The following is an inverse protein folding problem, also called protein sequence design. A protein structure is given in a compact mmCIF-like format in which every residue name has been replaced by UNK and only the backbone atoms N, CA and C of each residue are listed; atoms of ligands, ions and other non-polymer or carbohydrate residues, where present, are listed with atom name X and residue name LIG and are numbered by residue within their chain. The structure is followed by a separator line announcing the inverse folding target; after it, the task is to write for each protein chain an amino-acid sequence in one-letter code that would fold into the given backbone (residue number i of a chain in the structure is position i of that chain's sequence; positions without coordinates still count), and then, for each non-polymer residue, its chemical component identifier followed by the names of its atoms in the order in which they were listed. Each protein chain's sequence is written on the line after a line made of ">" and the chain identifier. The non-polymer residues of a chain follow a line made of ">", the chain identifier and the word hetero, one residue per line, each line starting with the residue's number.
data_IF_184152288107
#
_entry.id   IF_184152288107
#
_cell.length_a   1.000
_cell.length_b   1.000
_cell.length_c   1.000
_cell.angle_alpha   90.00
_cell.angle_beta   90.00
_cell.angle_gamma   90.00
#
_symmetry.space_group_name_H-M   'P 1'
#
loop_
_entity.id
_entity.type
_entity.pdbx_description
1 polymer ?
#
# COMPACT_ATOMS: atom_id res chain seq x y z
N UNK A 1 25.61 36.31 -68.58
CA UNK A 1 26.85 35.25 -68.86
C UNK A 1 26.37 34.04 -67.69
N UNK A 2 26.51 33.33 -67.69
CA UNK A 2 26.73 32.53 -69.05
C UNK A 2 27.78 30.97 -68.98
N UNK A 3 27.98 29.88 -69.17
CA UNK A 3 28.54 29.14 -68.90
C UNK A 3 28.03 28.49 -67.47
N UNK A 4 27.75 27.17 -66.99
CA UNK A 4 27.23 26.15 -67.99
C UNK A 4 28.70 24.60 -68.32
N UNK A 5 29.01 23.74 -67.38
CA UNK A 5 29.66 22.81 -68.42
C UNK A 5 29.55 21.76 -67.46
N UNK A 6 28.84 20.73 -68.13
CA UNK A 6 28.56 19.06 -68.28
C UNK A 6 29.05 18.47 -68.37
N UNK A 7 30.18 17.29 -68.32
CA UNK A 7 30.11 16.27 -69.31
C UNK A 7 30.01 14.62 -68.46
N UNK A 8 30.03 14.01 -68.79
CA UNK A 8 29.29 12.43 -68.54
C UNK A 8 29.72 11.54 -69.03
N UNK A 9 29.81 10.37 -68.60
CA UNK A 9 29.36 8.69 -68.78
C UNK A 9 30.01 8.03 -69.41
N UNK A 10 30.69 7.01 -68.70
CA UNK A 10 30.36 5.50 -69.46
C UNK A 10 31.29 4.70 -68.32
N UNK A 11 30.58 3.12 -68.26
CA UNK A 11 30.04 2.04 -69.16
C UNK A 11 30.68 1.25 -69.24
N UNK A 12 30.89 -0.01 -68.92
CA UNK A 12 30.47 -1.20 -69.23
C UNK A 12 30.36 -2.41 -68.03
N UNK A 13 29.76 -3.45 -67.95
CA UNK A 13 28.77 -4.40 -68.56
C UNK A 13 29.85 -5.52 -68.66
N UNK A 14 29.47 -6.42 -68.10
CA UNK A 14 29.11 -8.02 -68.43
C UNK A 14 28.96 -9.01 -67.41
N UNK A 15 28.12 -9.59 -66.89
CA UNK A 15 26.71 -10.90 -67.37
C UNK A 15 27.84 -11.92 -66.81
N UNK A 16 26.49 -12.85 -66.76
CA UNK A 16 25.11 -13.53 -67.34
C UNK A 16 24.42 -15.21 -66.50
N UNK A 17 23.73 -15.04 -66.34
CA UNK A 17 22.73 -14.96 -66.15
C UNK A 17 22.03 -16.38 -65.01
N UNK A 18 20.36 -15.78 -64.60
CA UNK A 18 19.35 -16.66 -63.95
C UNK A 18 19.17 -18.09 -63.32
N UNK A 19 18.41 -18.68 -62.59
CA UNK A 19 17.56 -18.26 -62.55
C UNK A 19 16.91 -19.06 -61.25
N UNK A 20 15.66 -18.81 -60.40
CA UNK A 20 14.46 -19.89 -59.95
C UNK A 20 14.16 -21.12 -59.47
N UNK A 21 14.10 -21.55 -58.10
CA UNK A 21 13.55 -22.86 -57.68
C UNK A 21 13.14 -22.75 -56.38
N UNK A 22 11.93 -23.42 -56.10
CA UNK A 22 11.29 -23.67 -55.03
C UNK A 22 11.05 -25.22 -55.07
N UNK A 23 11.28 -25.25 -53.73
CA UNK A 23 10.39 -26.65 -53.17
C UNK A 23 10.93 -27.09 -51.92
N UNK A 24 10.15 -27.58 -51.15
CA UNK A 24 10.36 -28.56 -50.06
C UNK A 24 10.18 -29.72 -49.35
N UNK A 25 11.07 -30.71 -49.02
CA UNK A 25 10.48 -32.22 -48.50
C UNK A 25 11.25 -32.86 -47.98
N UNK A 26 10.94 -34.02 -46.42
CA UNK A 26 11.11 -34.99 -46.23
C UNK A 26 12.54 -36.20 -46.16
N UNK A 27 12.94 -35.85 -44.96
CA UNK A 27 12.89 -36.79 -43.57
C UNK A 27 14.41 -38.00 -44.48
N UNK A 28 15.14 -38.18 -43.36
CA UNK A 28 15.67 -39.51 -43.37
C UNK A 28 15.74 -39.96 -41.94
N UNK A 29 15.21 -41.33 -41.40
CA UNK A 29 15.42 -42.07 -40.32
C UNK A 29 16.85 -42.48 -40.39
N UNK A 30 17.83 -42.49 -39.39
CA UNK A 30 18.41 -44.02 -39.51
C UNK A 30 18.99 -44.47 -37.78
N UNK A 31 19.11 -45.58 -37.62
CA UNK A 31 19.05 -45.94 -36.01
C UNK A 31 20.47 -47.30 -35.94
N UNK A 32 21.41 -46.62 -34.85
CA UNK A 32 22.41 -47.76 -34.36
C UNK A 32 21.94 -47.86 -33.31
N UNK A 33 22.14 -49.00 -32.63
CA UNK A 33 22.18 -49.73 -31.13
C UNK A 33 23.38 -50.90 -31.23
N UNK A 34 23.97 -50.54 -29.88
CA UNK A 34 24.56 -51.37 -29.65
C UNK A 34 24.70 -52.04 -27.65
N UNK A 35 24.73 -52.86 -27.32
CA UNK A 35 24.30 -53.15 -25.85
C UNK A 35 25.59 -53.74 -25.28
N UNK A 36 25.73 -53.63 -24.33
CA UNK A 36 26.84 -55.05 -23.33
C UNK A 36 26.28 -54.80 -21.63
N UNK A 37 26.99 -56.41 -20.88
CA UNK A 37 26.17 -56.37 -20.09
C UNK A 37 27.16 -57.29 -19.04
N UNK A 38 27.27 -57.77 -17.78
CA UNK A 38 26.47 -57.48 -16.49
C UNK A 38 27.37 -57.23 -15.60
N UNK A 39 26.86 -57.87 -14.69
CA UNK A 39 25.98 -59.24 -13.89
C UNK A 39 24.73 -58.40 -12.45
N UNK A 40 24.75 -58.72 -11.38
CA UNK A 40 23.41 -58.62 -10.44
C UNK A 40 24.00 -58.70 -9.15
N UNK A 41 23.69 -58.12 -8.21
CA UNK A 41 22.88 -59.17 -6.99
C UNK A 41 21.43 -58.46 -6.45
N UNK A 42 20.74 -59.01 -5.62
CA UNK A 42 19.41 -59.21 -5.79
C UNK A 42 18.38 -58.32 -4.31
N UNK A 43 17.61 -58.07 -4.26
CA UNK A 43 16.21 -58.16 -3.96
C UNK A 43 16.07 -57.73 -2.24
N UNK A 44 14.61 -57.79 -1.40
CA UNK A 44 13.27 -57.72 -2.07
C UNK A 44 12.46 -56.29 -1.46
N UNK A 45 11.33 -55.95 -1.76
CA UNK A 45 10.00 -56.25 -1.46
C UNK A 45 9.43 -56.11 -2.59
N UNK A 46 7.76 -56.51 -2.39
CA UNK A 46 7.10 -56.81 -1.58
C UNK A 46 6.35 -55.31 -1.89
N UNK A 47 4.77 -55.38 -1.73
CA UNK A 47 3.46 -56.40 -2.67
C UNK A 47 2.24 -55.16 -2.69
N UNK A 48 2.02 -55.67 -4.30
CA UNK A 48 0.68 -54.56 -5.49
C UNK A 48 -0.62 -55.30 -4.51
N UNK A 49 -1.46 -54.01 -3.94
CA UNK A 49 -2.72 -54.56 -4.13
C UNK A 49 -3.67 -52.89 -4.71
N UNK A 50 -4.19 -53.37 -6.29
CA UNK A 50 -4.77 -52.55 -6.89
C UNK A 50 -6.56 -52.08 -6.35
N UNK A 51 -6.47 -50.96 -5.81
CA UNK A 51 -8.01 -50.46 -5.39
C UNK A 51 -8.24 -49.53 -5.67
N UNK A 52 -9.00 -49.48 -7.02
CA UNK A 52 -10.00 -48.62 -7.85
C UNK A 52 -10.36 -47.63 -7.39
N UNK A 53 -9.30 -46.53 -7.24
CA UNK A 53 -10.48 -45.58 -6.49
C UNK A 53 -11.20 -44.33 -7.92
N UNK A 54 -12.22 -43.60 -7.63
CA UNK A 54 -12.59 -43.04 -8.60
C UNK A 54 -12.37 -41.74 -7.54
N UNK A 55 -12.78 -40.51 -8.66
CA UNK A 55 -12.29 -39.03 -8.26
C UNK A 55 -13.20 -38.61 -6.96
N UNK A 56 -12.37 -38.41 -6.11
CA UNK A 56 -13.27 -37.37 -4.88
C UNK A 56 -13.35 -36.41 -5.46
N UNK A 57 -14.54 -36.46 -5.08
CA UNK A 57 -15.94 -34.72 -5.36
C UNK A 57 -14.79 -33.33 -4.80
N UNK A 58 -15.29 -32.67 -6.00
CA UNK A 58 -14.94 -31.39 -6.04
C UNK A 58 -15.83 -30.20 -5.11
N UNK A 59 -15.31 -30.58 -3.13
CA UNK A 59 -15.91 -29.79 -2.47
C UNK A 59 -15.50 -28.30 -2.84
N UNK A 60 -16.33 -27.32 -2.96
CA UNK A 60 -16.23 -26.25 -3.00
C UNK A 60 -15.68 -25.72 -1.31
N UNK A 61 -14.71 -25.34 -1.15
CA UNK A 61 -13.90 -24.94 0.07
C UNK A 61 -14.15 -23.34 -0.51
N UNK A 62 -15.59 -22.69 -0.25
CA UNK A 62 -15.62 -21.17 0.07
C UNK A 62 -15.21 -21.14 1.53
N UNK A 63 -14.31 -19.92 1.31
CA UNK A 63 -13.41 -18.87 1.76
C UNK A 63 -14.54 -18.70 3.33
N UNK A 64 -14.30 -18.78 4.35
CA UNK A 64 -15.12 -18.18 5.62
C UNK A 64 -15.43 -16.62 5.24
N UNK A 65 -16.68 -16.18 5.45
CA UNK A 65 -16.79 -14.61 4.90
C UNK A 65 -15.91 -13.94 6.35
N UNK A 66 -15.45 -12.99 6.13
CA UNK A 66 -14.81 -12.26 7.59
C UNK A 66 -15.76 -11.50 7.85
N UNK A 67 -15.90 -11.71 9.57
CA UNK A 67 -17.07 -11.55 10.19
C UNK A 67 -17.37 -10.09 10.37
N UNK A 68 -18.67 -9.98 10.41
CA UNK A 68 -19.27 -8.56 10.41
C UNK A 68 -18.21 -7.13 11.21
N UNK A 69 -17.92 -6.37 9.59
CA UNK A 69 -17.54 -4.89 10.09
C UNK A 69 -19.33 -4.41 10.48
N UNK A 70 -19.66 -4.59 11.78
CA UNK A 70 -21.08 -4.04 12.89
C UNK A 70 -20.58 -2.47 12.91
N UNK A 71 -21.72 -1.97 11.94
CA UNK A 71 -21.45 -0.85 11.78
C UNK A 71 -22.00 0.41 12.23
N UNK A 72 -21.60 0.01 13.57
CA UNK A 72 -22.01 1.02 14.78
C UNK A 72 -21.01 2.10 14.98
N UNK A 73 -21.15 3.44 14.66
CA UNK A 73 -20.11 4.50 14.24
C UNK A 73 -20.24 5.05 15.88
N UNK A 74 -20.83 4.39 16.72
CA UNK A 74 -20.01 4.70 18.63
C UNK A 74 -18.34 4.75 18.36
N UNK A 75 -18.45 3.23 17.83
CA UNK A 75 -16.52 3.25 18.02
C UNK A 75 -15.27 4.45 18.16
N UNK A 76 -15.70 5.42 17.39
CA UNK A 76 -14.70 6.40 17.19
C UNK A 76 -14.92 7.91 18.08
N UNK A 77 -15.71 7.86 18.95
CA UNK A 77 -16.08 8.75 19.61
C UNK A 77 -16.14 10.34 19.63
N UNK A 78 -15.93 10.75 18.19
CA UNK A 78 -16.31 12.42 18.04
C UNK A 78 -17.07 12.34 18.52
N UNK A 79 -17.30 13.63 18.69
CA UNK A 79 -18.56 14.79 19.11
C UNK A 79 -19.92 15.02 18.12
N UNK A 80 -20.09 13.94 17.44
CA UNK A 80 -21.64 13.66 17.39
C UNK A 80 -22.10 14.86 16.44
N UNK A 81 -21.31 15.38 15.07
CA UNK A 81 -21.78 16.08 13.74
C UNK A 81 -21.76 15.11 12.65
N UNK A 82 -22.54 14.55 12.13
CA UNK A 82 -22.50 14.20 10.66
C UNK A 82 -21.66 15.26 9.76
N UNK A 83 -21.25 15.03 8.22
CA UNK A 83 -21.42 15.33 7.30
C UNK A 83 -22.39 16.11 6.57
N UNK A 84 -22.86 17.07 7.04
CA UNK A 84 -24.06 17.88 6.20
C UNK A 84 -23.39 18.61 5.63
N UNK A 85 -24.13 18.45 3.95
CA UNK A 85 -23.44 19.11 2.85
C UNK A 85 -24.01 20.93 3.08
N UNK A 86 -23.52 21.87 2.82
CA UNK A 86 -23.96 23.05 3.19
C UNK A 86 -24.59 23.42 2.12
N UNK A 87 -24.95 23.35 0.72
CA UNK A 87 -25.85 24.22 0.19
C UNK A 87 -27.30 23.14 0.35
N UNK A 88 -27.28 21.58 0.03
CA UNK A 88 -28.62 21.23 0.46
C UNK A 88 -28.73 20.51 1.76
N UNK A 89 -28.05 20.45 2.48
CA UNK A 89 -28.77 20.62 4.12
C UNK A 89 -28.38 18.47 4.41
N UNK A 90 -27.98 17.71 3.02
CA UNK A 90 -28.19 16.49 3.01
C UNK A 90 -27.08 15.81 4.02
N UNK A 91 -27.45 15.03 4.83
CA UNK A 91 -26.09 14.29 5.49
C UNK A 91 -25.46 12.83 4.69
N UNK A 92 -24.30 13.24 4.37
CA UNK A 92 -23.80 12.14 3.52
C UNK A 92 -23.56 10.89 3.73
N UNK A 93 -23.32 10.66 5.23
CA UNK A 93 -23.53 9.42 6.38
C UNK A 93 -25.08 8.22 6.21
N UNK A 94 -25.95 9.43 6.38
CA UNK A 94 -27.39 9.28 5.82
C UNK A 94 -27.39 8.57 4.04
N UNK A 95 -26.89 9.31 3.06
CA UNK A 95 -27.31 9.17 1.76
C UNK A 95 -26.61 7.58 1.40
N UNK A 96 -25.11 7.48 1.66
CA UNK A 96 -24.67 6.08 1.57
C UNK A 96 -25.52 5.02 1.99
N UNK A 97 -25.70 5.05 3.75
CA UNK A 97 -26.00 4.21 4.17
C UNK A 97 -27.90 3.79 3.60
N UNK A 98 -28.56 4.72 3.20
CA UNK A 98 -29.86 4.20 2.61
C UNK A 98 -29.36 3.61 1.03
N UNK A 99 -28.19 3.75 0.39
CA UNK A 99 -27.66 3.26 -0.86
C UNK A 99 -27.00 1.54 -0.06
N UNK A 100 -25.72 2.06 0.70
CA UNK A 100 -25.03 0.80 0.96
C UNK A 100 -26.46 -0.37 1.43
N UNK A 101 -26.94 -0.16 2.01
CA UNK A 101 -28.11 -0.87 2.83
C UNK A 101 -28.69 -2.01 1.88
N UNK A 102 -28.78 -1.94 0.52
CA UNK A 102 -29.40 -2.53 -0.73
C UNK A 102 -28.61 -3.09 -1.25
N UNK A 103 -27.26 -2.67 -1.35
CA UNK A 103 -26.35 -3.36 -2.42
C UNK A 103 -26.08 -5.21 -1.85
N UNK A 104 -26.19 -6.19 -3.08
CA UNK A 104 -25.71 -7.43 -2.62
C UNK A 104 -24.45 -7.78 -2.08
N UNK A 105 -23.42 -7.10 -2.65
CA UNK A 105 -22.09 -7.09 -2.18
C UNK A 105 -21.30 -6.09 -1.21
N UNK A 106 -20.42 -6.39 -1.06
CA UNK A 106 -19.82 -5.43 0.13
C UNK A 106 -18.91 -4.55 -0.99
N UNK A 107 -18.89 -3.14 -0.28
CA UNK A 107 -18.34 -1.69 -1.10
C UNK A 107 -17.75 -0.70 0.03
N UNK A 108 -17.15 0.45 -0.97
CA UNK A 108 -16.29 1.13 0.49
C UNK A 108 -17.32 1.75 1.62
N UNK A 109 -18.95 2.17 0.78
CA UNK A 109 -20.04 2.53 1.47
C UNK A 109 -19.91 1.88 2.52
N UNK A 110 -20.19 0.72 2.34
CA UNK A 110 -20.90 -0.02 4.13
C UNK A 110 -19.74 0.14 5.33
N UNK A 111 -18.30 0.52 4.94
CA UNK A 111 -17.44 1.07 5.63
C UNK A 111 -17.60 2.90 5.93
N UNK A 112 -18.72 3.71 5.42
CA UNK A 112 -18.28 5.06 5.26
C UNK A 112 -17.40 5.59 4.74
N UNK A 113 -17.03 4.87 3.28
CA UNK A 113 -15.85 5.33 2.77
C UNK A 113 -16.10 5.57 1.48
N UNK A 114 -15.50 6.93 1.29
CA UNK A 114 -16.48 7.61 -0.20
C UNK A 114 -14.57 7.18 -1.34
N UNK A 115 -14.96 6.63 -2.09
CA UNK A 115 -13.81 6.77 -3.09
C UNK A 115 -13.78 7.70 -4.76
N UNK A 116 -12.93 8.67 -5.11
CA UNK A 116 -13.16 9.99 -6.01
C UNK A 116 -13.01 9.92 -7.01
N UNK A 117 -13.56 8.35 -7.54
CA UNK A 117 -13.40 7.72 -8.90
C UNK A 117 -14.47 6.80 -9.15
N UNK A 118 -15.62 6.94 -8.05
CA UNK A 118 -16.20 5.73 -8.13
C UNK A 118 -17.67 6.60 -8.35
N UNK A 119 -18.14 6.27 -9.47
CA UNK A 119 -19.15 6.80 -10.54
C UNK A 119 -20.31 6.53 -10.00
N UNK A 120 -20.33 5.36 -9.46
CA UNK A 120 -22.04 4.87 -8.78
C UNK A 120 -22.21 5.92 -7.26
N UNK A 121 -20.94 5.56 -6.36
CA UNK A 121 -20.83 6.52 -5.33
C UNK A 121 -21.32 8.10 -5.63
N UNK A 122 -20.44 8.79 -6.71
CA UNK A 122 -20.78 10.07 -7.32
C UNK A 122 -22.67 9.95 -7.32
N UNK A 123 -23.10 9.12 -8.53
CA UNK A 123 -24.53 9.25 -8.62
C UNK A 123 -25.44 9.57 -7.48
N UNK A 124 -24.97 9.40 -6.26
CA UNK A 124 -26.13 9.59 -5.02
C UNK A 124 -26.03 11.01 -4.72
N UNK A 125 -25.13 12.10 -5.64
CA UNK A 125 -24.97 13.35 -5.30
C UNK A 125 -25.17 14.60 -5.92
N UNK A 126 -25.82 15.84 -5.91
CA UNK A 126 -25.66 16.77 -7.16
C UNK A 126 -24.16 16.82 -7.45
N UNK A 127 -23.40 17.84 -8.54
CA UNK A 127 -22.50 17.86 -8.81
C UNK A 127 -21.80 18.83 -7.55
N UNK A 128 -22.55 19.86 -7.57
CA UNK A 128 -22.01 20.53 -6.38
C UNK A 128 -21.72 19.99 -4.65
N UNK A 129 -22.49 19.08 -4.76
CA UNK A 129 -22.35 18.27 -3.30
C UNK A 129 -21.38 17.23 -3.38
N UNK A 130 -21.21 16.88 -4.49
CA UNK A 130 -20.06 15.61 -4.74
C UNK A 130 -18.63 16.39 -4.72
N UNK A 131 -19.02 17.95 -5.16
CA UNK A 131 -17.40 18.73 -5.04
C UNK A 131 -17.35 19.14 -3.58
N UNK A 132 -18.19 19.35 -3.16
CA UNK A 132 -17.57 19.46 -1.79
C UNK A 132 -17.73 18.63 -1.29
N UNK A 133 -17.53 16.83 -1.13
CA UNK A 133 -17.28 15.84 -0.59
C UNK A 133 -15.73 16.10 -1.12
N UNK A 134 -16.01 15.85 -2.28
CA UNK A 134 -13.93 15.27 -2.90
C UNK A 134 -13.36 16.86 -2.14
N UNK A 135 -13.62 17.68 -2.47
CA UNK A 135 -12.72 19.24 -2.03
C UNK A 135 -12.28 19.70 -0.86
N UNK A 136 -13.66 19.20 0.09
CA UNK A 136 -13.70 20.08 1.92
C UNK A 136 -12.27 19.60 2.72
N UNK A 137 -11.59 20.38 3.09
CA UNK A 137 -10.62 20.08 3.88
C UNK A 137 -9.69 19.49 3.01
N UNK A 138 -9.45 19.77 1.92
CA UNK A 138 -8.23 19.64 1.54
C UNK A 138 -7.00 19.76 1.88
N UNK A 139 -6.35 18.84 1.95
CA UNK A 139 -4.58 18.79 2.18
C UNK A 139 -3.82 19.51 1.02
N UNK A 140 -2.87 20.12 1.25
CA UNK A 140 -1.91 20.92 0.30
C UNK A 140 -1.28 19.81 -0.46
N UNK A 141 -1.18 19.47 -1.43
CA UNK A 141 -0.20 18.31 -2.04
C UNK A 141 1.26 18.60 -1.80
N UNK A 142 1.93 17.54 -1.22
CA UNK A 142 3.11 18.19 -0.79
C UNK A 142 3.89 18.52 -2.25
N UNK A 143 4.66 19.93 -2.51
CA UNK A 143 5.11 20.33 -3.25
C UNK A 143 6.74 19.73 -3.44
N UNK A 144 7.09 19.02 -4.06
CA UNK A 144 8.88 18.51 -4.12
C UNK A 144 9.79 19.55 -3.98
N UNK A 145 11.13 20.01 -2.97
CA UNK A 145 12.01 21.04 -3.80
C UNK A 145 12.63 21.18 -5.59
N UNK A 146 12.71 22.22 -5.40
CA UNK A 146 13.49 22.74 -6.66
C UNK A 146 14.65 21.40 -7.14
N UNK A 147 15.51 21.21 -6.29
CA UNK A 147 16.30 20.49 -6.35
C UNK A 147 16.02 18.83 -6.64
N UNK A 148 15.08 18.31 -6.36
CA UNK A 148 14.42 17.26 -6.67
C UNK A 148 13.73 17.74 -8.10
N UNK A 149 12.94 18.56 -7.99
CA UNK A 149 12.56 18.94 -9.50
C UNK A 149 13.14 18.68 -10.58
N UNK A 150 14.18 19.49 -10.54
CA UNK A 150 15.71 19.87 -11.34
C UNK A 150 16.28 18.42 -11.90
N UNK A 151 16.43 17.39 -10.51
CA UNK A 151 16.92 16.52 -11.06
C UNK A 151 16.38 15.28 -12.09
N UNK A 152 14.95 15.55 -11.47
CA UNK A 152 13.58 14.09 -12.32
C UNK A 152 13.52 15.02 -13.60
N UNK A 153 13.87 16.06 -14.02
CA UNK A 153 13.73 16.29 -15.15
C UNK A 153 15.02 16.18 -16.09
N UNK A 154 16.52 16.27 -15.33
CA UNK A 154 17.82 16.23 -15.67
C UNK A 154 17.48 14.45 -16.20
N UNK A 155 17.56 14.05 -15.43
CA UNK A 155 16.97 12.51 -15.90
C UNK A 155 15.46 12.17 -17.05
N UNK A 156 14.98 13.11 -17.65
CA UNK A 156 13.56 12.53 -18.34
C UNK A 156 14.35 12.95 -19.79
N UNK A 157 14.74 11.60 -20.05
CA UNK A 157 15.48 11.61 -21.23
C UNK A 157 15.14 10.58 -22.03
N UNK A 158 14.93 10.11 -23.41
CA UNK A 158 14.40 9.13 -24.25
C UNK A 158 15.89 8.44 -24.80
N UNK A 159 17.17 8.34 -24.27
CA UNK A 159 17.98 7.68 -24.75
C UNK A 159 18.80 6.22 -23.50
N UNK A 160 19.28 5.78 -23.84
CA UNK A 160 20.05 4.34 -22.87
C UNK A 160 21.19 5.44 -22.67
N UNK A 161 22.25 5.54 -23.95
CA UNK A 161 23.13 6.14 -23.50
C UNK A 161 23.49 7.60 -23.00
N UNK A 162 22.53 8.56 -23.00
CA UNK A 162 22.08 9.87 -22.66
C UNK A 162 21.87 9.49 -21.34
N UNK A 163 20.95 8.58 -21.11
CA UNK A 163 20.81 8.46 -19.10
C UNK A 163 21.80 7.96 -18.65
N UNK A 164 22.88 7.41 -18.99
CA UNK A 164 23.99 6.74 -18.17
C UNK A 164 25.14 7.81 -18.25
N UNK A 165 25.22 9.01 -19.13
CA UNK A 165 26.10 10.00 -19.23
C UNK A 165 25.73 10.89 -18.11
N UNK A 166 24.03 11.48 -18.10
CA UNK A 166 23.87 12.70 -17.05
C UNK A 166 23.54 11.92 -15.66
N UNK A 167 23.19 10.57 -15.41
CA UNK A 167 23.66 10.01 -14.27
C UNK A 167 25.16 10.10 -13.55
N UNK A 168 26.04 9.76 -14.83
CA UNK A 168 27.31 10.12 -14.06
C UNK A 168 27.85 11.52 -13.31
N UNK A 169 27.22 12.20 -14.13
CA UNK A 169 27.58 13.99 -13.52
C UNK A 169 26.88 13.69 -12.09
N UNK A 170 27.72 15.17 -11.25
CA UNK A 170 26.71 14.95 -9.84
C UNK A 170 25.24 14.91 -9.75
N UNK A 171 24.96 14.76 -8.49
CA UNK A 171 23.40 14.78 -8.56
C UNK A 171 23.27 15.49 -6.90
N UNK A 172 24.15 15.99 -6.53
CA UNK A 172 24.19 17.29 -5.51
C UNK A 172 25.49 18.37 -5.79
N UNK A 173 24.75 19.22 -5.11
CA UNK A 173 25.55 20.86 -5.74
C UNK A 173 26.90 20.35 -5.59
N UNK A 174 27.95 21.27 -6.64
CA UNK A 174 29.58 21.56 -6.65
C UNK A 174 30.13 21.13 -5.14
N UNK A 175 31.02 20.96 -4.91
CA UNK A 175 31.31 21.47 -3.29
C UNK A 175 30.85 20.92 -2.33
N UNK A 176 30.07 20.22 -2.03
CA UNK A 176 29.19 19.66 -1.20
C UNK A 176 29.56 18.21 -1.47
N UNK A 177 30.06 18.01 -0.14
CA UNK A 177 30.08 16.67 0.99
C UNK A 177 28.83 15.82 1.01
N UNK A 178 28.45 14.48 0.47
CA UNK A 178 27.35 14.07 0.66
C UNK A 178 27.14 13.70 1.81
N UNK A 179 25.65 14.49 2.30
CA UNK A 179 25.16 14.23 3.79
C UNK A 179 23.60 13.26 3.96
N UNK A 180 23.59 12.30 4.92
CA UNK A 180 22.44 11.68 4.64
C UNK A 180 21.07 12.87 5.09
N UNK A 181 20.91 13.49 5.32
CA UNK A 181 20.11 14.18 6.52
C UNK A 181 19.52 14.94 4.99
N UNK A 182 20.04 15.77 3.83
CA UNK A 182 19.73 16.55 2.97
C UNK A 182 19.67 16.19 1.89
N UNK A 183 20.89 15.32 1.50
CA UNK A 183 20.60 14.65 0.25
C UNK A 183 20.26 12.97 -0.18
N UNK A 184 19.76 12.61 0.24
CA UNK A 184 19.10 11.11 0.56
C UNK A 184 18.06 11.36 -0.51
N UNK A 185 16.94 12.33 -0.84
CA UNK A 185 16.32 12.24 -1.66
C UNK A 185 16.79 12.27 -3.11
N UNK A 186 17.88 13.13 -3.41
CA UNK A 186 18.38 13.16 -4.29
C UNK A 186 18.75 12.09 -4.61
N UNK A 187 19.74 11.22 -3.73
CA UNK A 187 20.46 9.86 -3.95
C UNK A 187 19.31 8.98 -4.33
N UNK A 188 18.33 8.84 -3.40
CA UNK A 188 17.43 7.96 -4.03
C UNK A 188 16.37 8.34 -5.61
N UNK A 189 16.42 9.36 -5.96
CA UNK A 189 16.03 9.28 -7.63
C UNK A 189 17.69 8.87 -8.26
N UNK A 190 18.80 9.02 -7.82
CA UNK A 190 19.51 8.55 -8.92
C UNK A 190 19.67 7.39 -8.74
N UNK A 191 19.59 6.68 -7.79
CA UNK A 191 19.99 4.83 -7.12
C UNK A 191 18.55 4.30 -8.04
N UNK A 192 17.21 4.91 -8.01
CA UNK A 192 16.18 4.27 -8.56
C UNK A 192 16.02 4.66 -10.30
N UNK A 193 16.65 5.66 -10.62
CA UNK A 193 17.38 5.99 -11.98
C UNK A 193 18.39 4.60 -12.84
N UNK A 194 19.30 4.75 -11.72
CA UNK A 194 20.70 3.58 -11.86
C UNK A 194 19.80 1.98 -12.08
N UNK A 195 19.16 1.84 -11.09
CA UNK A 195 17.99 0.38 -10.44
C UNK A 195 17.19 0.17 -12.01
N UNK A 196 16.61 0.84 -12.67
CA UNK A 196 16.10 0.76 -13.80
C UNK A 196 16.82 0.88 -14.85
N UNK A 197 17.66 1.52 -14.98
CA UNK A 197 18.58 1.93 -16.47
C UNK A 197 18.82 0.21 -16.70
N UNK A 198 19.37 -0.33 -15.80
CA UNK A 198 20.02 -1.77 -15.54
C UNK A 198 19.14 -2.42 -15.95
N UNK A 199 17.78 -2.29 -16.05
CA UNK A 199 16.74 -3.08 -16.43
C UNK A 199 16.64 -2.97 -17.83
N UNK A 200 16.48 -1.62 -17.92
CA UNK A 200 15.76 -1.16 -19.40
C UNK A 200 17.80 -1.82 -20.75
N UNK A 201 18.42 -1.96 -20.08
CA UNK A 201 19.71 -2.42 -20.81
C UNK A 201 19.97 -3.71 -20.63
N UNK A 202 18.93 -5.02 -20.51
CA UNK A 202 18.81 -6.63 -20.22
C UNK A 202 18.24 -6.34 -21.34
N UNK A 203 19.06 -7.74 -22.13
CA UNK A 203 18.75 -7.91 -23.34
C UNK A 203 17.16 -8.63 -23.83
N UNK A 204 17.14 -9.64 -22.38
CA UNK A 204 15.40 -10.16 -22.16
C UNK A 204 15.40 -9.19 -20.82
N UNK A 205 13.80 -8.51 -20.96
CA UNK A 205 13.46 -7.39 -20.21
C UNK A 205 12.67 -8.01 -18.75
N UNK A 206 12.61 -7.71 -17.65
CA UNK A 206 11.90 -8.28 -16.58
C UNK A 206 10.47 -7.52 -16.98
N UNK A 207 10.66 -6.00 -17.19
CA UNK A 207 9.48 -5.42 -16.99
C UNK A 207 8.21 -5.70 -17.90
N UNK A 208 8.64 -6.72 -19.02
CA UNK A 208 8.17 -6.77 -20.38
C UNK A 208 7.65 -7.98 -20.11
N UNK A 209 8.62 -9.12 -19.89
CA UNK A 209 8.42 -10.58 -19.92
C UNK A 209 7.81 -11.01 -19.29
N UNK A 210 6.95 -10.76 -18.16
CA UNK A 210 6.08 -10.77 -17.06
C UNK A 210 6.40 -11.94 -16.22
N UNK A 211 8.02 -11.84 -16.30
CA UNK A 211 8.52 -12.70 -15.20
C UNK A 211 9.01 -11.80 -13.43
N UNK A 212 8.00 -10.77 -13.52
CA UNK A 212 8.00 -10.28 -12.62
C UNK A 212 7.64 -10.60 -11.30
N UNK A 213 7.09 -11.97 -11.08
CA UNK A 213 7.22 -12.86 -9.44
C UNK A 213 8.44 -12.85 -9.30
N UNK A 214 9.47 -12.73 -9.96
CA UNK A 214 11.45 -13.08 -9.51
C UNK A 214 11.69 -11.02 -9.29
N UNK A 215 11.90 -10.46 -9.93
CA UNK A 215 12.88 -9.38 -10.26
C UNK A 215 11.35 -8.08 -9.54
N UNK A 216 11.89 -8.11 -7.99
CA UNK A 216 11.12 -7.57 -7.39
C UNK A 216 11.76 -5.53 -7.28
N UNK A 217 11.18 -5.27 -8.44
CA UNK A 217 11.57 -3.47 -9.10
C UNK A 217 11.02 -2.90 -8.04
N UNK A 218 10.05 -2.57 -7.64
CA UNK A 218 9.34 -2.24 -6.42
C UNK A 218 10.23 -1.91 -5.52
N UNK A 219 10.47 -3.03 -4.87
CA UNK A 219 11.46 -2.58 -3.58
C UNK A 219 12.34 -1.64 -3.73
N UNK A 220 13.17 -1.36 -4.61
CA UNK A 220 14.04 -1.02 -5.21
C UNK A 220 13.04 0.44 -5.92
N UNK A 221 12.64 1.13 -5.89
CA UNK A 221 12.12 2.16 -6.11
C UNK A 221 10.92 2.74 -5.05
N UNK A 222 10.57 2.28 -4.21
CA UNK A 222 9.90 2.08 -3.25
C UNK A 222 10.65 2.54 -2.24
N UNK A 223 11.32 1.38 -1.48
CA UNK A 223 11.95 1.28 -0.24
C UNK A 223 13.15 2.41 0.32
N UNK A 224 13.97 2.42 -0.57
CA UNK A 224 14.98 3.14 -0.03
C UNK A 224 14.07 4.90 0.06
N UNK A 225 13.06 5.19 -0.85
CA UNK A 225 13.25 6.71 -0.27
C UNK A 225 11.95 6.70 0.90
N UNK A 226 12.31 5.63 1.97
CA UNK A 226 11.81 5.46 3.00
C UNK A 226 13.16 5.51 4.61
N UNK A 227 14.32 5.19 3.51
CA UNK A 227 15.55 4.81 4.67
C UNK A 227 16.14 6.50 5.93
N UNK A 228 15.80 7.15 5.48
CA UNK A 228 16.13 8.17 6.36
C UNK A 228 14.89 8.51 7.33
N UNK A 229 13.84 7.54 7.60
CA UNK A 229 12.69 8.01 8.50
C UNK A 229 12.87 7.05 9.50
N UNK A 230 12.29 7.69 10.88
CA UNK A 230 11.99 6.32 11.87
C UNK A 230 10.79 4.99 11.44
N UNK A 231 10.36 5.58 10.12
CA UNK A 231 9.66 4.47 9.70
C UNK A 231 9.92 3.23 8.84
N UNK A 232 9.53 2.03 9.71
CA UNK A 232 9.99 0.78 8.80
C UNK A 232 8.80 0.02 8.39
N UNK A 233 9.01 -0.24 6.59
CA UNK A 233 8.30 -0.67 5.65
C UNK A 233 8.05 -2.05 5.83
N UNK A 234 7.54 -2.77 6.38
CA UNK A 234 7.31 -4.16 6.85
C UNK A 234 7.19 -4.76 5.45
N UNK A 235 7.94 -5.62 4.59
CA UNK A 235 7.55 -6.30 3.56
C UNK A 235 6.96 -7.54 4.11
N UNK A 236 6.57 -8.47 3.06
CA UNK A 236 5.78 -9.65 3.21
C UNK A 236 5.00 -9.79 4.39
N UNK A 237 3.58 -9.98 3.70
CA UNK A 237 2.32 -10.39 4.74
C UNK A 237 2.35 -9.41 5.88
N UNK A 238 2.59 -8.37 5.81
CA UNK A 238 2.91 -7.60 7.05
C UNK A 238 1.17 -7.56 7.34
N UNK A 239 0.98 -7.78 8.91
CA UNK A 239 -0.36 -7.95 9.57
C UNK A 239 -0.31 -6.31 9.92
N UNK A 240 -1.30 -5.46 9.48
CA UNK A 240 -1.90 -4.10 10.32
C UNK A 240 -1.99 -4.34 11.66
N UNK A 241 -1.39 -3.85 12.44
CA UNK A 241 -1.75 -3.54 14.09
C UNK A 241 -2.67 -3.06 14.23
N UNK A 242 -2.88 -1.76 13.42
CA UNK A 242 -4.44 -1.22 13.53
C UNK A 242 -5.69 -1.82 13.13
N UNK A 243 -5.66 -2.41 12.12
CA UNK A 243 -6.85 -3.77 12.04
C UNK A 243 -6.97 -4.80 13.14
N UNK A 244 -5.95 -5.35 13.21
CA UNK A 244 -5.42 -5.86 14.44
C UNK A 244 -6.27 -5.26 15.72
N UNK A 245 -5.74 -4.43 15.97
CA UNK A 245 -6.78 -3.82 17.38
C UNK A 245 -7.95 -3.49 17.19
N UNK A 246 -8.63 -2.76 16.35
CA UNK A 246 -9.79 -2.51 15.67
C UNK A 246 -10.88 -4.17 16.19
N UNK A 247 -9.86 -4.81 15.41
CA UNK A 247 -10.91 -6.53 15.12
C UNK A 247 -10.56 -7.24 16.48
N UNK A 248 -10.16 -6.63 17.37
CA UNK A 248 -10.35 -7.07 19.15
C UNK A 248 -10.56 -6.21 19.77
N UNK A 249 -11.20 -5.44 19.45
CA UNK A 249 -11.56 -3.95 20.70
C UNK A 249 -12.25 -4.28 22.14
N UNK A 250 -13.45 -5.00 21.72
CA UNK A 250 -14.34 -6.17 22.53
C UNK A 250 -14.17 -7.53 22.67
N UNK A 251 -12.90 -8.03 22.50
CA UNK A 251 -12.88 -9.12 22.89
C UNK A 251 -12.47 -9.42 23.97
N UNK A 252 -13.26 -10.94 24.75
CA UNK A 252 -12.99 -11.22 25.81
C UNK A 252 -11.57 -12.43 26.13
N UNK A 253 -11.36 -11.99 27.67
CA UNK A 253 -9.80 -13.13 27.72
C UNK A 253 -9.99 -14.31 27.04
N UNK A 254 -10.98 -14.91 26.77
CA UNK A 254 -11.31 -16.46 25.79
C UNK A 254 -10.97 -16.58 24.77
N UNK A 255 -11.50 -15.82 24.06
CA UNK A 255 -11.31 -15.31 22.72
C UNK A 255 -10.16 -15.47 21.94
N UNK A 256 -9.56 -16.35 20.87
CA UNK A 256 -8.85 -16.31 19.88
C UNK A 256 -8.93 -14.75 19.85
N UNK A 257 -7.65 -14.38 19.53
CA UNK A 257 -6.97 -12.56 18.87
C UNK A 257 -7.24 -13.07 17.13
N UNK A 258 -8.07 -12.19 16.82
CA UNK A 258 -8.38 -11.72 15.49
C UNK A 258 -7.18 -11.03 14.75
N UNK A 259 -6.64 -11.91 13.70
CA UNK A 259 -5.44 -11.47 13.23
C UNK A 259 -5.96 -9.80 12.47
N UNK A 260 -5.15 -9.06 12.39
CA UNK A 260 -5.37 -7.85 11.30
C UNK A 260 -5.01 -8.28 9.65
N UNK A 261 -5.22 -7.33 8.55
CA UNK A 261 -5.54 -7.01 7.56
C UNK A 261 -3.86 -7.36 7.31
N UNK A 262 -4.02 -8.56 6.07
CA UNK A 262 -2.31 -8.55 5.22
C UNK A 262 -1.94 -8.01 4.23
N UNK A 263 -0.56 -6.73 4.38
CA UNK A 263 -0.61 -6.42 3.15
C UNK A 263 0.68 -6.91 2.60
N UNK A 264 1.04 -6.33 1.38
CA UNK A 264 2.64 -6.88 0.85
C UNK A 264 3.82 -5.44 1.14
N UNK A 265 3.44 -4.57 1.59
CA UNK A 265 4.07 -3.51 2.38
C UNK A 265 2.74 -3.19 4.05
N UNK A 266 3.69 -2.31 5.10
CA UNK A 266 3.10 -1.49 5.68
C UNK A 266 4.07 -0.53 6.30
N UNK A 267 3.84 0.81 6.39
CA UNK A 267 4.62 1.90 6.62
C UNK A 267 4.46 1.84 8.92
N UNK A 268 5.54 1.84 9.51
CA UNK A 268 4.93 1.57 10.39
C UNK A 268 5.96 2.19 11.19
N UNK A 269 5.83 2.94 11.96
CA UNK A 269 6.46 3.75 13.25
C UNK A 269 7.51 2.50 13.96
N UNK A 270 9.07 3.16 13.67
CA UNK A 270 9.99 2.03 14.17
C UNK A 270 9.66 1.89 16.17
N UNK A 271 9.67 0.25 16.54
CA UNK A 271 9.75 -0.12 18.19
C UNK A 271 8.48 0.61 18.18
N UNK A 272 6.90 1.30 17.78
CA UNK A 272 6.08 1.23 17.84
C UNK A 272 4.86 0.80 16.90
N UNK A 273 3.35 0.53 17.26
CA UNK A 273 2.14 0.12 17.05
C UNK A 273 1.94 1.01 15.75
N UNK A 274 2.25 2.35 15.99
CA UNK A 274 1.44 3.42 14.81
C UNK A 274 1.76 2.86 13.84
N UNK A 275 0.56 3.23 12.52
CA UNK A 275 0.87 2.85 11.27
C UNK A 275 0.07 3.96 10.57
N UNK A 276 0.96 4.18 9.34
CA UNK A 276 0.65 5.63 8.52
C UNK A 276 0.60 5.12 6.97
N UNK A 277 0.77 4.07 6.52
CA UNK A 277 0.26 3.58 5.08
C UNK A 277 0.70 1.93 5.14
N UNK A 278 0.10 2.03 3.54
CA UNK A 278 0.07 0.47 3.43
C UNK A 278 0.46 -0.06 1.89
N UNK A 279 1.14 -1.06 2.05
CA UNK A 279 1.42 -1.51 -0.11
C UNK A 279 0.69 -2.92 -0.11
N UNK A 280 -0.31 -2.83 -1.63
CA UNK A 280 -0.53 -4.18 -1.68
C UNK A 280 0.02 -4.51 -3.29
N UNK A 281 0.23 -5.84 -3.58
CA UNK A 281 1.07 -6.18 -5.04
C UNK A 281 0.56 -7.24 -5.62
N UNK A 282 -0.62 -6.11 -6.73
CA UNK A 282 -0.97 -7.51 -8.11
C UNK A 282 -0.14 -8.04 -8.81
N UNK A 283 -0.10 -9.38 -9.06
CA UNK A 283 0.96 -10.14 -10.08
C UNK A 283 0.71 -9.30 -11.21
N UNK A 284 -0.64 -9.47 -11.33
CA UNK A 284 -1.03 -8.42 -12.72
C UNK A 284 -1.94 -7.17 -12.35
N UNK A 285 -1.54 -5.99 -13.33
CA UNK A 285 -2.48 -5.04 -13.22
C UNK A 285 -3.71 -4.96 -14.13
N UNK A 286 -4.89 -5.83 -13.81
CA UNK A 286 -5.85 -5.67 -14.60
C UNK A 286 -6.30 -4.04 -14.63
N UNK A 287 -7.04 -4.14 -15.42
CA UNK A 287 -7.99 -2.33 -15.83
C UNK A 287 -8.70 -1.58 -14.86
N UNK A 288 -9.50 -0.67 -14.31
CA UNK A 288 -10.16 -0.26 -12.90
C UNK A 288 -11.32 -1.10 -12.78
N UNK A 289 -11.89 -2.12 -13.89
CA UNK A 289 -12.54 -2.72 -13.86
C UNK A 289 -12.36 -4.08 -13.25
N UNK A 290 -11.32 -4.63 -13.04
CA UNK A 290 -10.83 -6.24 -12.91
C UNK A 290 -11.28 -5.85 -11.84
N UNK A 291 -12.06 -7.38 -11.36
CA UNK A 291 -12.64 -7.76 -9.73
C UNK A 291 -11.14 -7.75 -8.95
N UNK A 292 -10.16 -8.41 -9.27
CA UNK A 292 -8.99 -8.50 -8.32
C UNK A 292 -8.57 -7.01 -8.05
N UNK A 293 -8.12 -6.24 -8.95
CA UNK A 293 -7.99 -4.79 -8.76
C UNK A 293 -9.00 -3.88 -8.01
N UNK A 294 -10.51 -4.27 -8.17
CA UNK A 294 -11.47 -3.79 -7.14
C UNK A 294 -11.33 -4.31 -5.84
N UNK A 295 -10.81 -5.74 -5.15
CA UNK A 295 -10.83 -6.52 -4.48
C UNK A 295 -10.11 -5.95 -3.12
N UNK A 296 -8.57 -6.52 -3.84
CA UNK A 296 -7.21 -5.58 -3.20
C UNK A 296 -7.22 -4.18 -3.29
N UNK A 297 -7.85 -3.50 -3.86
CA UNK A 297 -8.27 -2.02 -3.46
C UNK A 297 -9.27 -1.65 -2.51
N UNK A 298 -10.28 -2.13 -2.12
CA UNK A 298 -11.29 -2.53 -1.05
C UNK A 298 -10.72 -2.87 0.34
N UNK A 299 -9.92 -3.80 0.28
CA UNK A 299 -8.72 -4.77 1.45
C UNK A 299 -7.79 -3.72 1.86
N UNK A 300 -7.43 -3.27 0.81
CA UNK A 300 -6.03 -1.39 1.55
C UNK A 300 -6.67 -0.64 2.05
N UNK A 301 -7.94 0.10 1.39
CA UNK A 301 -8.70 0.91 2.01
C UNK A 301 -9.05 1.00 3.78
N UNK A 302 -9.65 -0.16 3.56
CA UNK A 302 -10.14 -0.65 5.15
C UNK A 302 -8.89 -0.84 5.83
N UNK A 303 -8.25 -1.14 5.67
CA UNK A 303 -6.76 -1.39 6.49
C UNK A 303 -6.27 0.48 6.76
N UNK A 304 -6.23 1.00 5.32
CA UNK A 304 -6.04 2.17 5.55
C UNK A 304 -7.04 3.13 6.82
N UNK A 305 -8.13 2.61 6.43
CA UNK A 305 -9.17 3.73 7.41
C UNK A 305 -8.93 3.25 8.95
N UNK A 306 -8.79 1.54 9.27
CA UNK A 306 -8.13 1.05 10.53
C UNK A 306 -7.05 2.01 10.82
N UNK A 307 -6.09 2.27 9.99
CA UNK A 307 -4.57 2.81 10.35
C UNK A 307 -4.91 4.53 10.64
N UNK A 308 -5.99 4.90 9.92
CA UNK A 308 -6.30 6.87 10.27
C UNK A 308 -7.44 6.72 11.24
N UNK A 309 -8.05 5.91 11.70
CA UNK A 309 -8.86 5.73 12.86
C UNK A 309 -7.74 4.99 14.16
N UNK A 310 -6.46 4.70 14.39
CA UNK A 310 -6.04 4.57 15.06
C UNK A 310 -5.17 5.75 15.70
N UNK A 311 -4.76 6.34 14.45
CA UNK A 311 -4.23 7.61 14.34
C UNK A 311 -4.82 8.91 15.14
N UNK A 312 -6.03 9.11 15.15
CA UNK A 312 -6.83 10.14 15.42
C UNK A 312 -7.31 10.10 16.86
N UNK A 313 -7.31 8.50 17.36
CA UNK A 313 -7.68 8.38 18.48
C UNK A 313 -6.33 8.60 19.14
N UNK A 314 -4.83 8.74 18.44
CA UNK A 314 -3.50 8.43 19.21
C UNK A 314 -3.70 10.45 19.14
N UNK A 315 -4.40 10.80 18.43
CA UNK A 315 -4.54 12.54 19.03
C UNK A 315 -5.94 13.03 19.59
N UNK A 316 -6.27 11.97 20.64
CA UNK A 316 -7.41 12.39 21.25
C UNK A 316 -8.52 12.50 21.01
N UNK A 317 -8.75 12.22 19.62
CA UNK A 317 -9.85 13.11 19.12
C UNK A 317 -9.86 14.45 18.39
N UNK A 318 -9.17 15.08 18.82
CA UNK A 318 -9.07 16.60 19.01
C UNK A 318 -8.95 17.04 17.65
N UNK A 319 -10.54 17.52 17.14
CA UNK A 319 -10.99 17.60 15.93
C UNK A 319 -10.03 18.31 14.85
N UNK A 320 -9.03 19.37 15.19
CA UNK A 320 -8.25 20.45 14.53
C UNK A 320 -6.89 19.46 14.03
N UNK A 321 -6.75 18.67 14.78
CA UNK A 321 -5.66 17.60 14.49
C UNK A 321 -6.38 16.38 13.73
N UNK A 322 -7.14 15.56 14.04
CA UNK A 322 -7.64 14.75 13.12
C UNK A 322 -7.63 15.31 11.56
N UNK A 323 -8.93 16.29 11.74
CA UNK A 323 -8.84 17.03 10.16
C UNK A 323 -7.91 17.26 9.36
N UNK A 324 -6.20 17.17 10.17
CA UNK A 324 -5.11 17.59 9.24
C UNK A 324 -4.81 15.99 8.93
N UNK A 325 -4.73 15.08 9.66
CA UNK A 325 -3.97 13.43 9.35
C UNK A 325 -4.30 12.89 8.16
N UNK A 326 -3.41 12.33 7.75
CA UNK A 326 -3.72 11.17 6.17
C UNK A 326 -3.01 9.82 6.25
N UNK A 327 -2.74 8.86 5.48
CA UNK A 327 -2.50 7.70 5.27
C UNK A 327 -2.10 7.46 4.24
N UNK A 328 -1.22 7.08 3.92
CA UNK A 328 -0.90 6.72 2.62
C UNK A 328 -1.19 5.31 1.76
N UNK A 329 -1.71 4.93 1.03
CA UNK A 329 -1.81 4.03 0.24
C UNK A 329 -1.26 3.95 -0.94
N UNK A 330 -0.46 2.44 -1.27
CA UNK A 330 0.34 1.99 -3.05
C UNK A 330 -0.54 1.10 -3.03
N UNK A 331 -0.84 1.54 -4.44
CA UNK A 331 -0.63 -0.50 -5.02
C UNK A 331 -0.24 -0.26 -6.35
N UNK A 332 0.22 -1.17 -6.11
CA UNK A 332 1.36 -1.91 -7.36
C UNK A 332 1.28 -3.02 -7.92
N UNK A 333 1.61 -3.11 -9.26
CA UNK A 333 1.72 -4.75 -10.08
C UNK A 333 1.84 -4.53 -11.52
N UNK A 334 2.52 -5.38 -11.65
CA UNK A 334 3.37 -5.52 -13.02
C UNK A 334 4.26 -4.42 -12.97
N UNK A 335 4.18 -3.87 -14.09
CA UNK A 335 5.34 -2.33 -14.29
C UNK A 335 4.44 -1.32 -13.92
N UNK A 336 2.92 -1.34 -13.12
CA UNK A 336 2.50 -0.02 -13.23
C UNK A 336 2.07 0.27 -11.16
N UNK A 337 2.16 1.90 -11.32
CA UNK A 337 1.92 1.92 -10.05
C UNK A 337 0.48 2.79 -9.89
N UNK A 338 -0.12 3.17 -8.53
CA UNK A 338 -1.23 3.98 -8.18
C UNK A 338 -0.58 4.62 -6.70
N UNK A 339 -0.40 5.46 -6.38
CA UNK A 339 -0.61 6.22 -4.77
C UNK A 339 -1.86 6.58 -4.63
N UNK A 340 -2.77 6.50 -3.85
CA UNK A 340 -4.02 6.66 -2.85
C UNK A 340 -3.45 7.37 -1.70
N UNK A 341 -4.69 8.37 -1.38
CA UNK A 341 -4.29 9.06 0.06
C UNK A 341 -5.89 9.33 0.93
N UNK A 342 -5.93 8.77 1.71
CA UNK A 342 -7.06 8.51 2.60
C UNK A 342 -6.94 8.92 4.14
N UNK A 343 -8.46 10.51 4.17
CA UNK A 343 -8.51 11.42 4.94
C UNK A 343 -9.77 11.42 5.20
N UNK A 344 -10.20 11.92 7.10
CA UNK A 344 -11.34 12.21 7.57
C UNK A 344 -11.55 14.10 7.34
N UNK A 345 -12.72 14.17 6.38
CA UNK A 345 -12.53 15.73 6.03
C UNK A 345 -14.02 16.17 6.83
N UNK A 346 -14.73 15.53 7.17
CA UNK A 346 -15.78 15.99 7.85
C UNK A 346 -17.02 14.46 8.29
N UNK A 347 -17.32 14.86 9.83
CA UNK A 347 -18.07 13.79 10.41
C UNK A 347 -17.45 12.31 10.39
N UNK A 348 -18.24 11.03 10.22
CA UNK A 348 -17.61 9.83 10.26
C UNK A 348 -17.37 9.59 8.89
N UNK A 349 -17.11 10.42 7.88
CA UNK A 349 -17.09 10.11 6.17
C UNK A 349 -15.27 9.87 6.15
N UNK A 350 -14.87 8.80 5.54
CA UNK A 350 -13.48 8.16 5.27
C UNK A 350 -13.68 8.75 3.52
N UNK A 351 -12.03 9.66 3.41
CA UNK A 351 -12.42 9.92 2.07
C UNK A 351 -11.17 9.11 1.42
N UNK A 352 -10.96 9.13 0.06
CA UNK A 352 -10.17 8.03 -0.60
C UNK A 352 -9.81 9.17 -1.54
N UNK A 353 -8.69 9.45 -2.56
CA UNK A 353 -8.48 10.42 -3.41
C UNK A 353 -7.35 9.56 -4.22
N UNK A 354 -7.76 9.44 -5.58
CA UNK A 354 -6.53 8.53 -5.85
C UNK A 354 -6.15 9.16 -6.85
N UNK A 355 -4.81 9.02 -7.18
CA UNK A 355 -3.82 9.63 -8.03
C UNK A 355 -3.74 8.69 -9.54
N UNK A 356 -3.04 9.34 -10.75
CA UNK A 356 -2.98 8.77 -11.31
C UNK A 356 -1.81 7.65 -11.25
N UNK A 357 -2.46 6.32 -12.27
CA UNK A 357 -1.78 5.09 -12.62
C UNK A 357 -0.58 5.51 -13.41
N UNK A 358 0.76 5.26 -13.33
CA UNK A 358 1.75 5.56 -13.52
C UNK A 358 2.37 4.07 -14.33
N UNK A 359 2.68 3.94 -15.69
CA UNK A 359 3.92 2.98 -16.17
C UNK A 359 4.80 2.76 -16.25
N UNK A 360 5.77 1.88 -16.15
CA UNK A 360 7.03 2.13 -16.12
C UNK A 360 7.40 1.79 -17.50
N UNK A 361 7.46 2.10 -18.64
CA UNK A 361 8.07 1.53 -19.61
C UNK A 361 9.23 0.45 -19.90
N UNK A 362 8.47 -1.11 -20.28
CA UNK A 362 9.76 -2.13 -20.12
C UNK A 362 10.86 -1.34 -20.86
N UNK A 363 11.30 -0.43 -22.11
CA UNK A 363 12.36 0.00 -22.76
C UNK A 363 12.23 1.32 -22.22
N UNK A 364 13.35 1.94 -22.38
CA UNK A 364 13.61 3.63 -22.39
C UNK A 364 13.11 4.26 -23.81
N UNK A 365 12.51 4.02 -23.76
CA UNK A 365 11.88 4.92 -25.32
C UNK A 365 11.04 6.47 -24.75
N UNK A 366 10.58 6.74 -23.27
CA UNK A 366 10.31 7.81 -22.71
C UNK A 366 10.73 7.69 -21.08
N UNK A 367 11.35 8.33 -20.82
CA UNK A 367 11.95 8.18 -18.99
C UNK A 367 11.09 8.57 -18.16
N UNK A 368 10.02 9.53 -18.83
CA UNK A 368 8.66 10.49 -18.33
C UNK A 368 8.00 10.11 -17.57
N UNK A 369 7.80 8.34 -17.28
CA UNK A 369 6.83 8.02 -16.63
C UNK A 369 7.22 7.59 -15.22
N UNK A 370 8.35 7.20 -15.29
CA UNK A 370 9.47 7.27 -14.02
C UNK A 370 9.81 8.10 -12.86
N UNK A 371 9.56 9.47 -13.45
CA UNK A 371 9.90 10.76 -13.32
C UNK A 371 8.39 11.11 -12.58
N UNK A 372 7.28 10.89 -12.81
CA UNK A 372 6.02 10.72 -12.00
C UNK A 372 6.03 9.49 -11.34
N UNK A 373 6.33 8.42 -11.42
CA UNK A 373 6.46 7.03 -10.34
C UNK A 373 7.15 7.72 -9.02
N UNK A 374 8.41 8.35 -9.17
CA UNK A 374 9.27 8.58 -8.16
C UNK A 374 8.99 9.69 -7.61
N UNK A 375 8.26 11.21 -8.53
CA UNK A 375 7.39 12.20 -7.75
C UNK A 375 6.08 11.97 -6.70
N UNK A 376 5.62 10.67 -7.31
CA UNK A 376 4.46 10.64 -6.17
C UNK A 376 4.77 9.95 -5.14
N UNK A 377 6.01 8.74 -4.80
CA UNK A 377 6.56 8.52 -3.77
C UNK A 377 7.29 9.29 -3.45
N UNK A 378 7.88 10.23 -3.78
CA UNK A 378 8.08 11.12 -2.97
C UNK A 378 6.83 11.87 -2.24
N UNK A 379 5.58 12.52 -2.93
CA UNK A 379 4.65 12.89 -2.34
C UNK A 379 4.25 11.96 -1.23
N UNK A 380 4.12 10.78 -1.10
CA UNK A 380 3.67 9.59 -0.72
C UNK A 380 4.60 9.85 0.86
N UNK A 381 5.70 9.94 0.71
CA UNK A 381 6.81 10.27 1.73
C UNK A 381 6.98 11.41 3.02
N UNK A 382 6.36 12.16 2.02
CA UNK A 382 6.23 13.91 2.83
C UNK A 382 4.60 14.20 3.48
N UNK A 383 3.73 13.11 2.65
CA UNK A 383 2.87 13.09 3.73
C UNK A 383 2.45 12.04 4.82
N UNK A 384 3.67 10.86 4.69
CA UNK A 384 3.78 10.04 6.11
C UNK A 384 4.55 11.18 6.93
N UNK A 385 5.79 11.56 6.35
CA UNK A 385 6.07 12.73 7.11
C UNK A 385 5.71 14.50 7.96
N UNK A 386 4.41 14.58 7.53
CA UNK A 386 3.78 15.68 7.91
C UNK A 386 2.33 14.92 9.09
N UNK A 387 2.17 13.61 8.68
CA UNK A 387 1.65 13.06 9.56
C UNK A 387 2.26 12.47 11.07
N UNK A 388 3.81 12.06 10.77
CA UNK A 388 4.17 12.08 12.62
C UNK A 388 4.59 13.27 12.75
N UNK A 389 4.31 14.30 11.98
CA UNK A 389 4.82 15.75 12.85
C UNK A 389 3.40 16.27 13.13
N UNK A 390 2.48 15.36 13.12
CA UNK A 390 0.98 16.25 13.61
C UNK A 390 1.08 15.27 14.56
N UNK A 391 1.23 13.74 15.02
CA UNK A 391 1.25 12.72 16.22
C UNK A 391 2.53 13.27 17.05
N UNK A 392 3.47 13.51 16.65
CA UNK A 392 4.85 14.55 17.76
C UNK A 392 4.21 15.82 18.21
N UNK A 393 3.85 16.38 17.35
CA UNK A 393 3.40 18.01 18.16
C UNK A 393 1.87 18.09 19.34
N UNK A 394 1.55 16.70 19.12
CA UNK A 394 0.41 16.79 20.42
C UNK A 394 0.89 16.46 22.05
N UNK A 395 2.23 15.57 22.08
CA UNK A 395 2.62 15.74 23.27
C UNK A 395 3.38 17.02 23.42
N UNK A 396 3.77 18.08 22.67
CA UNK A 396 4.08 19.38 23.35
C UNK A 396 3.24 20.29 23.80
N UNK A 397 2.26 19.95 23.91
CA UNK A 397 1.20 21.33 24.62
C UNK A 397 0.54 20.74 25.53
N UNK A 398 0.42 19.28 26.25
CA UNK A 398 0.35 18.79 28.02
C UNK A 398 1.43 18.95 28.86
N UNK A 399 2.47 19.79 28.76
CA UNK A 399 3.07 19.43 30.21
C UNK A 399 2.49 20.48 30.73
N UNK A 400 2.37 22.13 30.36
CA UNK A 400 1.74 22.97 31.59
C UNK A 400 0.54 22.70 31.95
N UNK A 401 -0.43 22.40 30.92
CA UNK A 401 -1.43 21.96 31.76
C UNK A 401 -1.49 20.83 32.59
N UNK A 402 -0.05 19.74 32.70
CA UNK A 402 -0.75 18.91 33.50
C UNK A 402 0.28 19.54 35.25
N UNK A 403 0.66 20.60 34.48
CA UNK A 403 1.50 21.44 36.02
C UNK A 403 0.60 22.27 36.83
N UNK A 404 -0.22 22.82 35.70
CA UNK A 404 -1.49 23.82 36.70
C UNK A 404 -2.68 23.42 37.79
N UNK A 405 -2.49 21.90 37.24
CA UNK A 405 -3.13 20.83 38.24
C UNK A 405 -2.99 21.23 39.79
N UNK A 406 -3.06 22.54 40.15
CA UNK A 406 -2.51 22.67 41.51
C UNK A 406 -3.38 21.75 42.93
N UNK A 407 -2.84 21.03 43.71
CA UNK A 407 -3.40 20.17 44.73
C UNK A 407 -4.29 20.93 45.97
N UNK A 408 -5.03 21.18 45.57
CA UNK A 408 -6.21 22.16 46.56
C UNK A 408 -6.85 21.09 47.25
N UNK A 409 -6.23 20.27 47.90
CA UNK A 409 -6.49 18.99 48.82
C UNK A 409 -7.03 19.77 49.93
N UNK A 410 -8.57 19.75 50.15
CA UNK A 410 -8.78 19.49 51.67
C UNK A 410 -10.52 18.63 51.48
N UNK A 411 -10.57 18.12 52.84
CA UNK A 411 -11.48 17.43 52.90
C UNK A 411 -12.26 16.45 52.76
N UNK A 412 -11.74 15.21 52.07
CA UNK A 412 -12.54 13.48 51.99
C UNK A 412 -12.48 12.80 53.15
N UNK A 413 -13.16 12.26 53.76
CA UNK A 413 -13.07 11.52 54.62
C UNK A 413 -12.70 9.79 53.98
N UNK A 414 -11.81 8.94 54.59
CA UNK A 414 -11.62 7.74 54.20
C UNK A 414 -12.86 6.38 54.73
N UNK A 415 -13.48 5.73 53.96
CA UNK A 415 -14.11 4.79 54.88
C UNK A 415 -13.27 3.60 54.76
N UNK A 416 -13.90 2.89 55.71
CA UNK A 416 -13.00 1.86 56.54
C UNK A 416 -13.63 0.29 55.84
N UNK A 417 -13.52 -0.17 54.61
CA UNK A 417 -13.67 -1.39 54.35
C UNK A 417 -13.38 -2.46 55.34
N UNK A 418 -14.34 -3.13 56.47
CA UNK A 418 -13.32 -4.36 57.44
C UNK A 418 -14.10 -5.87 56.26
N UNK A 419 -12.98 -6.64 56.41
CA UNK A 419 -12.78 -7.73 55.66
C UNK A 419 -13.27 -8.87 56.78
N UNK A 420 -14.39 -9.84 56.42
CA UNK A 420 -14.82 -10.62 56.85
C UNK A 420 -14.04 -11.80 57.03
N UNK A 421 -13.61 -12.43 58.70
CA UNK A 421 -12.93 -13.61 58.84
C UNK A 421 -13.88 -14.52 58.89
N UNK A 422 -13.36 -15.79 58.60
CA UNK A 422 -14.40 -16.94 59.25
C UNK A 422 -13.93 -17.87 59.87
N UNK A 423 -13.40 -18.25 60.55
CA UNK A 423 -13.63 -19.96 61.62
C UNK A 423 -13.50 -19.89 62.94
N UNK A 424 -13.71 -21.23 63.43
CA UNK A 424 -13.30 -21.01 65.18
C UNK A 424 -14.09 -21.62 65.90
N UNK A 425 -15.47 -22.36 65.88
CA UNK A 425 -16.59 -22.74 66.53
C UNK A 425 -15.74 -24.28 67.34
N UNK A 426 -15.64 -23.58 69.33
CA UNK A 426 -15.86 -24.70 69.95
C UNK A 426 -15.76 -24.45 71.40
N UNK A 427 -16.60 -25.34 72.44
CA UNK A 427 -16.20 -25.71 73.45
C UNK A 427 -16.22 -24.98 74.80
N UNK A 428 -16.72 -25.26 75.49
CA UNK A 428 -16.93 -25.16 77.18
C UNK A 428 -17.34 -23.93 77.97
N UNK A 429 -18.60 -23.41 77.77
CA UNK A 429 -19.37 -23.88 79.26
C UNK A 429 -19.11 -23.25 80.53
N UNK A 430 -20.29 -22.90 81.02
CA UNK A 430 -20.34 -21.91 82.46
C UNK A 430 -19.69 -20.98 82.82
N UNK A 431 -19.83 -19.82 83.76
CA UNK A 431 -20.88 -20.16 84.91
C UNK A 431 -22.46 -19.26 84.83
N UNK A 432 -22.95 -19.04 85.54
CA UNK A 432 -23.89 -18.43 86.11
C UNK A 432 -23.34 -17.97 87.47
N UNK A 433 -23.43 -16.34 87.93
CA UNK A 433 -24.41 -16.16 88.86
C UNK A 433 -24.75 -14.68 89.16
N UNK A 434 -25.26 -13.95 89.79
CA UNK A 434 -25.50 -12.68 90.96
C UNK A 434 -25.95 -11.49 89.22
N UNK A 435 -26.35 -10.69 89.04
CA UNK A 435 -27.60 -10.71 90.25
C UNK A 435 -28.52 -9.65 89.61
#
# INVERSE_FOLDING_TARGET
>A
MASEASTSININIYGDIQNNGIIASEATKNRIVTNTTHPEKKRPAEEASHVTTTPPNLRHRTPPPDDDDNSDGSVLGIRSQSYVVAESGRKVEEVIYQFARNLPEESYLHSFMINDIDMVTKSLFLDEEWKEITTSVAKDKPKLENSLVNLLKKYTVDNVERLRDVLFEPFIPDGCKYDRKHHLDLDFINGAYRGILRLWEMEENPIIDSLLEGINMWSRVIDPAFDNLNIELVRGEGMSHASSDRKNLTRATNDRKKLGRKGDGVFRLRKNRLEFGAIEAGRKWEEKSGTKYMTDSLKICKMLKDMLNQLAIECDMKEDLVRKLQVVGILNGANRIQVMTVDLPKGYITRIQRRKVYEIAGRLSKSKPLAYALKEILCAKSIIMQTVDIINKKDDVDLENFLDDSDDQDGYHTPLYMTPQKKGTKDVINEKEKK
#
